data_IF_234837245661
#
_entry.id   IF_234837245661
#
_cell.length_a   1.000
_cell.length_b   1.000
_cell.length_c   1.000
_cell.angle_alpha   90.00
_cell.angle_beta   90.00
_cell.angle_gamma   90.00
#
_symmetry.space_group_name_H-M   'P 1'
#
loop_
_entity.id
_entity.type
_entity.pdbx_description
1 polymer ?
#
# COMPACT_ATOMS: atom_id res chain seq x y z
N UNK A 1 -6.11 -22.49 -8.53
CA UNK A 1 -4.67 -22.41 -8.39
C UNK A 1 -3.72 -20.96 -9.26
N UNK A 2 -3.23 -19.99 -8.20
CA UNK A 2 -2.53 -18.82 -8.34
C UNK A 2 -1.68 -19.11 -9.50
N UNK A 3 -1.48 -18.69 -10.56
CA UNK A 3 -1.11 -18.89 -11.67
C UNK A 3 0.59 -17.65 -11.67
N UNK A 4 0.19 -16.33 -11.44
CA UNK A 4 0.57 -15.08 -11.12
C UNK A 4 0.35 -14.52 -10.36
N UNK A 5 1.21 -13.84 -9.35
CA UNK A 5 0.88 -12.50 -9.07
C UNK A 5 0.53 -11.03 -9.82
N UNK A 6 -0.23 -10.57 -10.06
CA UNK A 6 0.01 -8.82 -10.41
C UNK A 6 0.15 -7.99 -9.85
N UNK A 7 -0.29 -7.72 -8.43
CA UNK A 7 -0.10 -6.88 -7.40
C UNK A 7 -0.14 -7.62 -5.92
N UNK A 8 0.70 -6.34 -4.83
CA UNK A 8 0.76 -6.91 -3.46
C UNK A 8 0.03 -5.98 -2.97
N UNK A 9 -0.85 -6.06 -1.97
CA UNK A 9 -1.13 -4.76 -1.23
C UNK A 9 -0.55 -4.79 0.29
N UNK A 10 -0.63 -3.99 1.06
CA UNK A 10 0.36 -3.77 2.10
C UNK A 10 -0.19 -2.91 2.70
N UNK A 11 -0.90 -2.96 3.95
CA UNK A 11 -1.17 -2.11 5.01
C UNK A 11 -0.49 -1.29 5.63
N UNK A 12 -0.51 0.05 5.73
CA UNK A 12 0.40 0.87 6.26
C UNK A 12 -0.48 1.74 7.14
N UNK A 13 0.22 2.47 8.16
CA UNK A 13 -0.43 4.02 8.62
C UNK A 13 -0.19 5.18 8.17
N UNK A 14 1.43 5.19 7.69
CA UNK A 14 1.46 6.45 6.80
C UNK A 14 2.04 6.21 5.66
N UNK A 15 1.57 6.52 4.74
CA UNK A 15 2.51 6.67 3.57
C UNK A 15 3.51 7.79 3.06
N UNK A 16 3.70 8.74 3.90
CA UNK A 16 4.46 9.69 3.73
C UNK A 16 5.92 9.46 4.79
N UNK A 17 5.85 8.38 5.41
CA UNK A 17 6.75 7.50 6.37
C UNK A 17 7.22 6.29 5.22
N UNK A 18 5.95 5.65 5.15
CA UNK A 18 6.56 4.26 4.15
C UNK A 18 6.83 4.46 2.81
N UNK A 19 6.41 5.24 2.32
CA UNK A 19 7.46 5.69 0.83
C UNK A 19 8.84 5.78 1.23
N UNK A 20 8.92 6.68 1.40
CA UNK A 20 10.61 7.32 1.51
C UNK A 20 11.23 5.51 2.08
N UNK A 21 10.71 4.79 2.86
CA UNK A 21 11.36 3.93 3.11
C UNK A 21 11.71 2.59 2.52
N UNK A 22 10.54 2.61 1.88
CA UNK A 22 9.98 1.44 0.81
C UNK A 22 11.57 1.85 -0.46
N UNK A 23 11.36 3.05 -0.96
CA UNK A 23 12.44 3.50 -1.97
C UNK A 23 14.01 3.26 -1.43
N UNK A 24 14.22 3.53 -0.48
CA UNK A 24 15.73 3.39 0.47
C UNK A 24 16.18 2.19 0.63
N UNK A 25 15.21 1.59 1.51
CA UNK A 25 15.56 -0.22 2.01
C UNK A 25 15.81 -1.01 1.02
N UNK A 26 14.78 -0.58 0.30
CA UNK A 26 14.57 -1.64 -1.08
C UNK A 26 14.82 -1.31 -2.35
N UNK A 27 15.29 -0.11 -2.36
CA UNK A 27 15.65 0.12 -3.75
C UNK A 27 14.73 0.81 -4.85
N UNK A 28 13.04 0.81 -4.69
CA UNK A 28 12.06 1.25 -5.13
C UNK A 28 11.42 2.16 -5.60
N UNK A 29 11.42 2.51 -6.93
CA UNK A 29 10.84 3.84 -7.17
C UNK A 29 9.14 3.73 -7.32
N UNK A 30 8.59 5.07 -6.43
CA UNK A 30 7.34 4.91 -6.80
C UNK A 30 6.99 5.66 -7.47
N UNK A 31 5.33 5.12 -8.13
CA UNK A 31 5.50 5.49 -9.92
C UNK A 31 4.22 6.47 -9.51
N UNK A 32 3.74 6.31 -8.45
CA UNK A 32 2.55 7.44 -7.86
C UNK A 32 2.09 7.27 -6.51
N UNK A 33 0.48 8.47 -6.63
CA UNK A 33 -0.14 7.87 -5.40
C UNK A 33 -2.05 7.89 -5.78
N UNK A 34 -2.61 7.70 -5.27
CA UNK A 34 -4.01 7.65 -5.52
C UNK A 34 -4.78 7.82 -4.15
N UNK A 35 -5.61 8.45 -4.83
CA UNK A 35 -6.89 8.29 -3.39
C UNK A 35 -8.08 7.77 -3.74
N UNK A 36 -8.15 6.85 -2.95
CA UNK A 36 -9.67 5.80 -3.50
C UNK A 36 -10.34 6.17 -2.85
N UNK A 37 -11.34 7.47 -2.71
CA UNK A 37 -12.71 7.39 -1.66
C UNK A 37 -13.77 6.51 -1.36
N UNK A 38 -14.07 5.75 -2.02
CA UNK A 38 -15.36 4.92 -1.86
C UNK A 38 -14.39 3.41 -1.10
N UNK A 39 -13.38 3.75 -1.16
CA UNK A 39 -12.85 2.42 -0.04
C UNK A 39 -11.75 3.34 1.30
N UNK A 40 -12.20 4.28 1.13
CA UNK A 40 -11.48 4.93 2.54
C UNK A 40 -9.95 4.76 2.64
N UNK A 41 -9.31 4.76 0.92
CA UNK A 41 -7.60 4.63 1.40
C UNK A 41 -7.11 5.55 0.33
N UNK A 42 -5.34 5.32 0.73
CA UNK A 42 -4.65 6.06 -0.32
C UNK A 42 -3.77 4.95 -0.51
N UNK A 43 -3.12 5.13 -1.72
CA UNK A 43 -2.07 4.05 -2.21
C UNK A 43 -1.07 4.82 -2.92
N UNK A 44 0.18 4.19 -2.83
CA UNK A 44 1.07 4.22 -3.52
C UNK A 44 1.73 3.24 -4.05
N UNK A 45 2.12 3.23 -5.67
CA UNK A 45 2.81 2.19 -6.14
C UNK A 45 4.30 1.73 -6.77
N UNK A 46 4.43 0.23 -6.55
CA UNK A 46 6.11 0.39 -7.09
C UNK A 46 5.64 -0.73 -7.80
N UNK A 47 6.67 -0.80 -9.25
CA UNK A 47 6.62 -1.77 -9.76
C UNK A 47 8.25 -2.81 -9.35
N UNK A 48 7.97 -3.87 -8.75
CA UNK A 48 8.87 -4.97 -8.58
C UNK A 48 9.03 -6.23 -9.52
N UNK A 49 9.88 -5.58 -10.65
CA UNK A 49 10.49 -6.71 -11.50
C UNK A 49 8.78 -7.78 -12.17
N UNK A 50 7.91 -6.71 -12.46
CA UNK A 50 6.50 -6.99 -12.91
C UNK A 50 5.30 -7.12 -12.11
N UNK A 51 5.38 -7.13 -10.86
CA UNK A 51 4.69 -7.37 -9.97
C UNK A 51 4.57 -5.79 -9.09
N UNK A 52 3.34 -5.33 -9.34
CA UNK A 52 2.98 -4.32 -9.02
C UNK A 52 2.71 -4.60 -7.07
N UNK A 53 3.53 -3.30 -6.46
CA UNK A 53 3.73 -3.57 -4.98
C UNK A 53 2.65 -1.83 -4.55
N UNK A 54 1.54 -2.06 -3.92
CA UNK A 54 0.97 -1.07 -3.04
C UNK A 54 0.93 -0.72 -1.71
N UNK A 55 0.96 0.42 -1.50
CA UNK A 55 1.21 0.26 -0.11
C UNK A 55 -0.33 0.74 0.25
N UNK A 56 -1.02 0.08 1.35
CA UNK A 56 -2.30 1.47 1.59
C UNK A 56 -2.43 1.71 2.58
N UNK A 57 -2.68 3.37 3.18
CA UNK A 57 -3.04 3.76 3.92
C UNK A 57 -4.19 4.19 4.27
N UNK A 58 -4.88 4.11 5.51
CA UNK A 58 -6.32 4.38 5.89
C UNK A 58 -6.75 5.70 5.64
N UNK A 59 -7.79 6.67 5.13
CA UNK A 59 -8.31 7.93 5.16
C UNK A 59 -9.32 8.09 6.34
N UNK A 60 -9.61 6.91 6.75
CA UNK A 60 -10.89 7.03 7.95
C UNK A 60 -11.01 5.55 8.94
N UNK A 61 -11.02 5.42 10.27
CA UNK A 61 -11.03 4.49 10.66
C UNK A 61 -11.85 4.21 10.46
N UNK A 62 -13.36 3.95 10.00
CA UNK A 62 -14.34 3.10 10.07
C UNK A 62 -13.77 2.46 8.31
N UNK A 63 -12.84 2.54 7.44
CA UNK A 63 -12.55 1.55 6.38
C UNK A 63 -11.91 0.24 6.77
N UNK A 64 -11.88 -0.23 5.67
CA UNK A 64 -11.38 -1.69 5.39
C UNK A 64 -10.29 -1.88 6.22
N UNK A 65 -9.19 -1.19 5.50
CA UNK A 65 -7.72 -1.16 6.20
C UNK A 65 -7.54 -0.47 6.78
N UNK A 66 -8.29 0.51 7.67
CA UNK A 66 -7.89 1.42 9.02
C UNK A 66 -8.75 0.10 10.11
N UNK A 67 -9.19 -1.03 9.70
CA UNK A 67 -9.79 -1.84 10.33
C UNK A 67 -8.92 -3.33 10.70
N UNK A 68 -8.23 -3.71 9.50
CA UNK A 68 -7.30 -4.33 9.16
C UNK A 68 -5.36 -3.91 10.27
N UNK A 69 -5.31 -2.78 10.46
CA UNK A 69 -4.61 -2.32 10.98
C UNK A 69 -4.76 -2.27 12.23
N UNK A 70 -6.18 -1.90 12.91
CA UNK A 70 -6.24 -2.13 14.37
C UNK A 70 -5.97 -3.31 14.26
N UNK A 71 -6.35 -4.27 13.82
CA UNK A 71 -6.58 -5.82 14.34
C UNK A 71 -5.25 -6.23 14.29
N UNK A 72 -4.34 -6.27 13.00
CA UNK A 72 -3.46 -7.48 12.65
C UNK A 72 -1.88 -6.34 13.00
N UNK A 73 -2.02 -5.14 12.40
CA UNK A 73 -1.04 -4.32 12.40
C UNK A 73 -0.57 -4.24 11.20
N UNK A 74 0.94 -3.63 11.05
CA UNK A 74 1.37 -3.35 9.82
C UNK A 74 1.81 -4.78 9.44
#
# INVERSE_FOLDING_TARGET
>A
MIQSIDHLGIAVRSLDEAVPLYEKALGLTCLGREEVASQKVRTAFFDVGGVHLELLEPTSPDGPIAKFLADKGE
#
